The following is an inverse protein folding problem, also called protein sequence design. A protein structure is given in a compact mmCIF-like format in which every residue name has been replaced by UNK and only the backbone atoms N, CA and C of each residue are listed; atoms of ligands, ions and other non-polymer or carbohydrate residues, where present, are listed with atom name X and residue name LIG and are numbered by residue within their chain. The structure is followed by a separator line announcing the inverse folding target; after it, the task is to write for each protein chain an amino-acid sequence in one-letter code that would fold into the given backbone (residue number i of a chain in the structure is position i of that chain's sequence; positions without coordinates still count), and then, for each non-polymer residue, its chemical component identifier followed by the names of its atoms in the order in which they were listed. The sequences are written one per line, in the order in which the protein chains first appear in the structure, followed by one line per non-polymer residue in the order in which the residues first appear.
data_IF_314035449882
#
_entry.id   IF_314035449882
#
_cell.length_a   1.000
_cell.length_b   1.000
_cell.length_c   1.000
_cell.angle_alpha   90.00
_cell.angle_beta   90.00
_cell.angle_gamma   90.00
#
_symmetry.space_group_name_H-M   'P 1'
#
loop_
_entity.id
_entity.type
_entity.pdbx_description
1 polymer ?
#
# COMPACT_ATOMS: atom_id res chain seq x y z
N UNK A 1 -10.98 22.33 -22.98
CA UNK A 1 -11.02 21.88 -21.19
C UNK A 1 -10.55 20.35 -21.10
N UNK A 2 -8.99 19.78 -21.09
CA UNK A 2 -8.92 18.55 -21.09
C UNK A 2 -9.20 18.12 -19.42
N UNK A 3 -10.80 16.85 -19.58
CA UNK A 3 -11.00 16.87 -18.36
C UNK A 3 -9.72 16.06 -17.19
N UNK A 4 -10.47 16.71 -16.09
CA UNK A 4 -9.50 16.61 -14.76
C UNK A 4 -9.55 15.06 -14.58
N UNK A 5 -9.35 13.91 -15.03
CA UNK A 5 -9.39 12.88 -14.81
C UNK A 5 -9.35 12.64 -13.56
N UNK A 6 -10.59 12.29 -12.29
CA UNK A 6 -10.14 11.97 -10.89
C UNK A 6 -9.05 11.21 -10.84
N UNK A 7 -7.70 12.09 -10.21
CA UNK A 7 -6.46 11.27 -9.51
C UNK A 7 -6.72 10.48 -8.59
N UNK A 8 -7.55 8.82 -8.64
CA UNK A 8 -7.40 8.02 -7.98
C UNK A 8 -6.19 7.99 -7.01
N UNK A 9 -5.70 8.39 -5.82
CA UNK A 9 -4.42 8.58 -5.58
C UNK A 9 -4.18 7.16 -4.69
N UNK A 10 -5.16 6.20 -5.06
CA UNK A 10 -5.01 4.56 -4.66
C UNK A 10 -4.18 3.76 -5.82
N UNK A 11 -3.64 4.72 -7.46
CA UNK A 11 -3.41 3.78 -8.20
C UNK A 11 -1.94 4.84 -8.36
N UNK A 12 -1.08 4.45 -9.05
CA UNK A 12 -0.01 5.00 -9.78
C UNK A 12 -0.44 6.01 -10.69
N UNK A 13 0.43 6.87 -10.92
CA UNK A 13 0.33 7.70 -12.12
C UNK A 13 0.71 6.99 -13.25
N UNK A 14 0.40 7.77 -14.30
CA UNK A 14 0.81 7.11 -15.92
C UNK A 14 2.12 7.39 -16.11
N UNK A 15 2.73 7.98 -15.64
CA UNK A 15 4.29 8.36 -15.83
C UNK A 15 4.92 7.49 -14.70
N UNK A 16 4.53 6.80 -14.00
CA UNK A 16 5.70 5.67 -12.98
C UNK A 16 6.60 4.80 -13.76
N UNK A 17 7.46 5.76 -13.21
CA UNK A 17 8.99 4.33 -14.31
C UNK A 17 9.13 3.17 -13.39
N UNK A 18 8.92 2.40 -14.01
CA UNK A 18 8.88 0.97 -13.51
C UNK A 18 9.93 0.03 -14.54
N UNK A 19 10.53 -0.81 -14.15
CA UNK A 19 11.13 -2.07 -14.57
C UNK A 19 10.48 -3.58 -15.26
N UNK A 20 10.12 -3.23 -16.61
CA UNK A 20 9.47 -4.09 -17.26
C UNK A 20 9.39 -5.93 -16.53
N UNK A 21 8.21 -6.67 -16.51
CA UNK A 21 8.48 -7.73 -15.02
C UNK A 21 8.51 -7.09 -13.62
N UNK A 22 8.88 -6.32 -13.13
CA UNK A 22 9.02 -5.67 -12.15
C UNK A 22 7.58 -5.70 -11.19
N UNK A 23 7.45 -6.15 -10.22
CA UNK A 23 6.43 -6.71 -8.83
C UNK A 23 6.33 -4.75 -7.88
N UNK A 24 5.19 -4.07 -7.84
CA UNK A 24 5.07 -2.58 -7.13
C UNK A 24 3.92 -2.58 -6.28
N UNK A 25 4.68 -2.75 -4.85
CA UNK A 25 3.22 -2.60 -3.69
C UNK A 25 2.95 -1.25 -4.04
N UNK A 26 1.39 -1.08 -4.36
CA UNK A 26 0.86 0.20 -4.09
C UNK A 26 -0.48 0.09 -3.18
N UNK A 27 -0.01 1.04 -2.01
CA UNK A 27 -1.25 0.64 -1.28
C UNK A 27 -1.74 -0.99 -0.47
N UNK A 28 -3.20 -1.20 -0.71
CA UNK A 28 -3.10 -2.66 -0.53
C UNK A 28 -3.04 -3.52 -1.66
N UNK A 29 -2.94 -2.91 -2.96
CA UNK A 29 -2.27 -3.41 -3.87
C UNK A 29 -0.90 -4.00 -4.40
N UNK A 30 -0.71 -5.29 -5.23
CA UNK A 30 0.04 -5.58 -5.59
C UNK A 30 0.57 -5.40 -7.57
N UNK A 31 0.89 -4.31 -7.91
CA UNK A 31 0.65 -4.12 -9.22
C UNK A 31 2.07 -4.61 -10.07
N UNK A 32 2.26 -4.81 -11.53
CA UNK A 32 2.88 -5.44 -12.21
C UNK A 32 3.38 -4.23 -12.87
N UNK A 33 5.25 -4.32 -13.32
CA UNK A 33 5.22 -3.29 -14.94
C UNK A 33 5.03 -4.34 -15.55
N UNK A 34 4.48 -4.05 -16.88
CA UNK A 34 4.46 -4.70 -18.37
C UNK A 34 5.28 -4.41 -18.86
N UNK A 35 5.91 -5.22 -20.35
CA UNK A 35 7.01 -4.94 -21.39
C UNK A 35 7.11 -3.35 -21.76
N UNK A 36 5.66 -2.72 -21.89
CA UNK A 36 5.77 -1.25 -22.14
C UNK A 36 6.24 -0.27 -21.03
N UNK A 37 6.95 -0.86 -19.84
CA UNK A 37 6.91 0.16 -18.68
C UNK A 37 5.84 0.86 -18.20
N UNK A 38 4.19 0.17 -18.19
CA UNK A 38 3.39 0.40 -17.58
C UNK A 38 2.70 -0.43 -16.47
N UNK A 39 2.39 0.11 -15.31
CA UNK A 39 1.92 -0.12 -14.42
C UNK A 39 0.93 -1.18 -14.45
N UNK A 40 0.35 -1.85 -14.14
CA UNK A 40 -1.27 -2.60 -14.22
C UNK A 40 -1.27 -3.25 -12.75
N UNK A 41 -2.55 -2.60 -12.35
CA UNK A 41 -2.86 -3.28 -11.13
C UNK A 41 -4.43 -3.85 -11.04
N UNK A 42 -4.36 -4.69 -9.92
CA UNK A 42 -6.21 -4.94 -10.00
C UNK A 42 -6.70 -4.04 -9.49
N UNK A 43 -8.47 -3.94 -9.54
CA UNK A 43 -9.24 -3.06 -9.24
C UNK A 43 -10.13 -3.38 -7.97
N UNK A 44 -9.47 -3.96 -6.89
CA UNK A 44 -9.89 -4.06 -5.65
C UNK A 44 -10.03 -2.57 -4.96
N UNK A 45 -10.29 -2.69 -4.09
CA UNK A 45 -10.93 -1.55 -3.24
C UNK A 45 -9.66 -2.04 -2.11
N UNK A 46 -8.90 -0.62 -1.64
CA UNK A 46 -7.93 -0.65 -0.93
C UNK A 46 -9.23 -0.07 0.25
N UNK A 47 -8.98 -0.85 1.42
CA UNK A 47 -9.43 -0.34 3.08
C UNK A 47 -9.17 1.00 3.10
N UNK A 48 -9.23 1.84 3.38
CA UNK A 48 -9.21 3.52 3.56
C UNK A 48 -8.43 3.34 4.85
N UNK A 49 -7.36 4.18 4.73
CA UNK A 49 -6.70 4.55 5.93
C UNK A 49 -5.46 3.27 6.44
N UNK A 50 -5.67 2.10 5.84
CA UNK A 50 -4.66 1.22 6.27
C UNK A 50 -3.53 0.86 5.76
N UNK A 51 -3.44 1.46 4.64
CA UNK A 51 -1.86 0.79 3.96
C UNK A 51 -1.61 2.38 3.28
N UNK A 52 0.02 2.60 3.33
CA UNK A 52 1.05 3.66 2.79
C UNK A 52 0.31 3.48 1.40
N UNK A 53 1.09 4.70 0.52
CA UNK A 53 1.45 4.57 -1.10
C UNK A 53 2.29 3.20 -0.73
N UNK A 54 3.60 3.08 -0.08
CA UNK A 54 4.42 1.85 -0.37
C UNK A 54 4.12 0.37 -0.40
N UNK A 55 2.65 0.47 0.24
CA UNK A 55 2.16 -1.25 0.91
C UNK A 55 2.14 -1.65 1.82
N UNK A 56 2.88 -0.95 2.81
CA UNK A 56 3.05 -1.15 4.06
C UNK A 56 2.26 -0.89 4.50
N UNK A 57 1.67 -1.55 5.81
CA UNK A 57 0.27 -0.86 6.46
C UNK A 57 0.69 0.04 7.58
N UNK A 58 -0.74 1.11 7.63
CA UNK A 58 -0.53 2.45 8.59
C UNK A 58 -0.45 1.22 9.70
N UNK A 59 0.59 0.75 10.55
CA UNK A 59 -0.06 0.19 12.08
C UNK A 59 -0.33 1.18 12.75
N UNK A 60 -1.52 1.74 12.61
CA UNK A 60 -1.94 2.93 13.21
C UNK A 60 -3.19 2.63 13.97
N UNK A 61 -3.37 0.88 14.83
CA UNK A 61 -4.26 1.18 15.54
C UNK A 61 -4.70 -0.37 15.68
N UNK A 62 -3.58 -0.98 16.27
CA UNK A 62 -3.78 -2.33 16.85
C UNK A 62 -5.32 -1.66 18.02
N UNK A 63 -5.87 -2.42 17.82
CA UNK A 63 -7.05 -2.35 19.41
C UNK A 63 -5.89 -2.51 20.07
N UNK A 64 -5.74 -1.93 20.95
CA UNK A 64 -4.77 -2.72 22.43
C UNK A 64 -6.20 -2.87 22.95
N UNK A 65 -6.79 -4.05 22.81
CA UNK A 65 -6.67 -4.36 23.94
C UNK A 65 -5.60 -5.00 24.63
N UNK A 66 -5.58 -4.43 26.08
CA UNK A 66 -4.48 -4.08 26.57
C UNK A 66 -3.96 -5.53 27.21
N UNK A 67 -3.27 -6.53 26.13
CA UNK A 67 -2.09 -7.27 26.56
C UNK A 67 -1.62 -6.66 27.92
N UNK A 68 -2.37 -6.65 29.25
CA UNK A 68 -1.38 -6.40 31.01
C UNK A 68 -0.58 -7.65 30.59
N UNK A 69 1.08 -7.22 29.94
CA UNK A 69 1.82 -8.38 29.59
C UNK A 69 2.86 -7.23 30.41
N UNK A 70 2.16 -6.67 31.60
CA UNK A 70 3.15 -6.33 32.49
C UNK A 70 4.45 -7.97 32.98
N UNK A 71 5.06 -8.57 31.74
CA UNK A 71 5.96 -9.85 32.34
C UNK A 71 7.22 -8.64 32.39
N UNK A 72 7.71 -8.46 33.43
CA UNK A 72 9.18 -7.93 34.04
C UNK A 72 9.58 -9.58 34.33
N UNK A 73 10.46 -9.96 33.28
CA UNK A 73 11.07 -10.72 33.81
C UNK A 73 12.71 -10.60 34.36
N UNK A 74 12.52 -10.40 35.93
CA UNK A 74 13.91 -10.24 36.83
C UNK A 74 14.13 -11.47 37.43
N UNK A 75 15.30 -11.82 37.15
CA UNK A 75 16.27 -13.02 37.44
C UNK A 75 16.03 -13.00 39.28
N UNK A 76 15.57 -14.14 39.65
CA UNK A 76 16.43 -14.47 41.13
C UNK A 76 16.20 -16.01 41.19
#
# INVERSE_FOLDING_TARGET
ALAEREVNESMPPADYKCTPGELISWYCKTCRCTEDALVACPRQLCPQGEFNRDGSRRSGKSFDYEADDSISESEE
#
